data_IF_257030049930
#
_entry.id   IF_257030049930
#
_cell.length_a   1.000
_cell.length_b   1.000
_cell.length_c   1.000
_cell.angle_alpha   90.00
_cell.angle_beta   90.00
_cell.angle_gamma   90.00
#
_symmetry.space_group_name_H-M   'P 1'
#
loop_
_entity.id
_entity.type
_entity.pdbx_description
1 polymer ?
#
# COMPACT_ATOMS: atom_id res chain seq x y z
N UNK A 1 -50.10 5.86 -11.47
CA UNK A 1 -48.91 4.98 -12.21
C UNK A 1 -47.70 5.30 -12.14
N UNK A 2 -47.35 6.66 -12.96
CA UNK A 2 -46.46 7.32 -13.49
C UNK A 2 -45.54 7.90 -12.12
N UNK A 3 -46.29 8.33 -11.36
CA UNK A 3 -45.64 8.97 -10.18
C UNK A 3 -44.85 7.53 -9.33
N UNK A 4 -45.69 6.55 -8.91
CA UNK A 4 -44.97 5.58 -8.20
C UNK A 4 -44.11 5.22 -9.29
N UNK A 5 -43.65 5.05 -10.99
CA UNK A 5 -42.96 4.46 -11.24
C UNK A 5 -41.38 4.99 -11.40
N UNK A 6 -41.64 6.43 -11.34
CA UNK A 6 -40.98 7.90 -11.01
C UNK A 6 -39.60 7.44 -9.64
N UNK A 7 -40.60 7.70 -8.55
CA UNK A 7 -39.90 6.77 -7.27
C UNK A 7 -39.60 6.00 -6.87
N UNK A 8 -39.80 4.94 -7.56
CA UNK A 8 -39.42 3.88 -7.35
C UNK A 8 -37.97 3.55 -8.35
N UNK A 9 -37.83 4.32 -9.33
CA UNK A 9 -37.12 4.76 -10.13
C UNK A 9 -35.71 5.50 -9.80
N UNK A 10 -36.45 6.45 -8.71
CA UNK A 10 -35.15 7.02 -7.92
C UNK A 10 -35.05 7.11 -7.11
N UNK A 11 -35.53 5.78 -5.90
CA UNK A 11 -34.39 5.28 -5.20
C UNK A 11 -33.18 4.22 -5.70
N UNK A 12 -33.81 3.31 -6.94
CA UNK A 12 -33.12 2.83 -7.57
C UNK A 12 -31.82 3.16 -7.47
N UNK A 13 -32.07 4.05 -8.35
CA UNK A 13 -30.68 5.52 -8.73
C UNK A 13 -29.91 5.68 -7.63
N UNK A 14 -30.62 6.19 -6.71
CA UNK A 14 -29.87 6.18 -4.81
C UNK A 14 -29.30 5.33 -4.64
N UNK A 15 -29.30 3.84 -4.81
CA UNK A 15 -28.81 2.72 -4.34
C UNK A 15 -27.21 2.53 -5.41
N UNK A 16 -27.36 2.94 -6.17
CA UNK A 16 -26.09 2.80 -7.25
C UNK A 16 -25.24 3.30 -7.30
N UNK A 17 -24.89 4.06 -5.70
CA UNK A 17 -23.58 4.90 -5.71
C UNK A 17 -22.61 4.17 -4.33
N UNK A 18 -22.64 3.24 -4.82
CA UNK A 18 -21.56 2.61 -3.49
C UNK A 18 -20.01 3.08 -4.34
N UNK A 19 -19.03 3.88 -3.20
CA UNK A 19 -17.47 4.08 -3.62
C UNK A 19 -17.01 2.84 -3.17
N UNK A 20 -16.55 2.08 -4.25
CA UNK A 20 -15.49 1.13 -4.00
C UNK A 20 -14.14 1.89 -3.36
N UNK A 21 -14.40 1.78 -2.02
CA UNK A 21 -12.70 1.96 -1.39
C UNK A 21 -11.61 1.22 -1.93
N UNK A 22 -10.78 1.65 -2.70
CA UNK A 22 -10.04 1.16 -2.88
C UNK A 22 -8.84 0.00 -1.77
N UNK A 23 -8.73 -0.94 -2.10
CA UNK A 23 -7.94 -2.07 -1.01
C UNK A 23 -6.83 -1.15 -0.79
N UNK A 24 -6.16 -0.98 0.47
CA UNK A 24 -4.96 -0.23 0.58
C UNK A 24 -3.58 -0.99 1.26
N UNK A 25 -2.37 -1.12 0.94
CA UNK A 25 -1.77 -2.15 1.33
C UNK A 25 -0.66 -0.69 2.07
N UNK A 26 0.01 -1.30 3.30
CA UNK A 26 1.55 -0.88 3.52
C UNK A 26 2.84 -1.40 2.96
N UNK A 27 3.01 -0.78 2.47
CA UNK A 27 4.65 -0.85 1.62
C UNK A 27 5.30 -0.06 2.07
N UNK A 28 6.74 -0.60 1.71
CA UNK A 28 8.41 -0.02 2.03
C UNK A 28 8.37 0.22 0.43
N UNK A 29 9.42 1.47 0.28
CA UNK A 29 9.79 1.91 -0.74
C UNK A 29 11.45 1.79 -0.67
N UNK A 30 12.67 1.52 -1.01
CA UNK A 30 13.91 1.80 -1.05
C UNK A 30 14.15 1.90 -1.92
N UNK A 31 15.51 2.52 -2.18
CA UNK A 31 16.20 3.17 -3.34
C UNK A 31 17.66 3.30 -2.58
N UNK A 32 18.44 2.98 -4.02
CA UNK A 32 20.04 2.96 -3.91
C UNK A 32 20.27 4.91 -3.53
N UNK A 33 21.73 5.18 -2.76
CA UNK A 33 22.10 6.47 -2.01
C UNK A 33 22.13 7.15 -2.99
N UNK A 34 23.04 7.07 -4.25
CA UNK A 34 22.67 8.04 -5.36
C UNK A 34 21.67 8.58 -6.40
N UNK A 35 20.47 7.77 -5.93
CA UNK A 35 19.54 7.97 -6.21
C UNK A 35 18.77 9.87 -5.96
N UNK A 36 18.42 10.53 -7.10
CA UNK A 36 18.21 11.92 -6.90
C UNK A 36 16.75 12.25 -6.09
N UNK A 37 16.58 13.31 -5.22
CA UNK A 37 15.28 13.69 -4.53
C UNK A 37 14.33 13.71 -5.27
N UNK A 38 14.48 13.80 -6.04
CA UNK A 38 12.99 13.94 -7.48
C UNK A 38 12.21 13.09 -7.35
N UNK A 39 12.74 11.76 -7.59
CA UNK A 39 12.33 10.48 -8.00
C UNK A 39 11.62 10.36 -7.07
N UNK A 40 11.96 10.23 -5.62
CA UNK A 40 11.60 9.74 -4.38
C UNK A 40 9.90 10.67 -4.11
N UNK A 41 10.17 12.29 -4.79
CA UNK A 41 8.81 12.63 -4.54
C UNK A 41 8.06 12.38 -5.46
N UNK A 42 8.30 12.26 -6.52
CA UNK A 42 7.53 11.64 -7.70
C UNK A 42 6.08 10.97 -7.19
N UNK A 43 7.34 9.53 -6.56
CA UNK A 43 6.65 8.25 -6.01
C UNK A 43 5.79 8.26 -4.98
N UNK A 44 6.36 9.48 -3.83
CA UNK A 44 5.48 9.51 -3.07
C UNK A 44 4.25 10.66 -2.96
N UNK A 45 4.36 11.28 -4.74
CA UNK A 45 3.42 12.12 -5.18
C UNK A 45 2.19 11.54 -5.93
N UNK A 46 2.79 10.54 -6.15
CA UNK A 46 1.48 9.14 -6.98
C UNK A 46 0.72 8.44 -6.16
N UNK A 47 1.57 8.16 -5.09
CA UNK A 47 0.40 7.37 -4.37
C UNK A 47 0.01 8.61 -3.35
N UNK A 48 0.08 9.91 -2.91
CA UNK A 48 -0.44 10.83 -2.24
C UNK A 48 -1.99 11.15 -3.50
N UNK A 49 -1.55 10.87 -4.70
CA UNK A 49 -2.66 11.65 -5.61
C UNK A 49 -3.79 10.29 -5.61
N UNK A 50 -3.03 9.19 -5.84
CA UNK A 50 -4.26 7.61 -5.24
C UNK A 50 -4.69 7.74 -4.53
N UNK A 51 -4.57 8.45 -3.37
CA UNK A 51 -5.38 8.57 -2.30
C UNK A 51 -4.63 7.49 -0.97
N UNK A 52 -3.99 7.26 -0.97
CA UNK A 52 -2.65 7.21 -0.23
C UNK A 52 -2.28 8.14 0.70
N UNK A 53 -0.95 7.72 1.72
CA UNK A 53 -0.43 8.39 2.34
C UNK A 53 1.10 7.69 2.91
N UNK A 54 1.88 8.98 3.16
CA UNK A 54 3.05 8.66 3.52
C UNK A 54 3.24 8.38 5.04
N UNK A 55 3.58 7.27 5.50
CA UNK A 55 3.39 6.98 7.08
C UNK A 55 4.64 7.46 7.71
N UNK A 56 5.74 7.37 6.88
CA UNK A 56 7.62 6.95 7.69
C UNK A 56 8.15 7.73 6.04
N UNK A 57 9.57 8.94 6.35
CA UNK A 57 10.51 9.05 5.49
C UNK A 57 11.50 8.82 6.54
N UNK A 58 12.31 7.92 6.09
CA UNK A 58 13.72 7.36 6.42
C UNK A 58 14.69 8.34 6.57
N UNK A 59 15.30 8.50 7.65
CA UNK A 59 16.93 8.98 7.63
C UNK A 59 18.15 8.50 7.42
N UNK A 60 17.95 6.93 7.35
CA UNK A 60 18.75 6.07 7.41
C UNK A 60 19.14 5.42 6.16
N UNK A 61 18.45 5.32 5.26
CA UNK A 61 18.06 4.47 3.68
C UNK A 61 17.27 5.63 3.14
N UNK A 62 17.55 6.03 1.85
CA UNK A 62 16.96 6.55 0.95
C UNK A 62 15.50 5.83 0.52
N UNK A 63 14.36 6.04 1.58
CA UNK A 63 13.26 5.09 1.57
C UNK A 63 12.09 6.03 1.86
N UNK A 64 11.04 5.18 1.67
CA UNK A 64 9.89 5.96 2.91
C UNK A 64 8.41 4.34 2.97
N UNK A 65 7.63 4.81 3.74
CA UNK A 65 7.01 3.89 4.33
C UNK A 65 5.59 4.56 3.82
N UNK A 66 4.73 3.44 3.36
CA UNK A 66 3.00 4.21 2.80
C UNK A 66 2.32 3.59 3.10
N UNK A 67 0.88 3.79 3.30
CA UNK A 67 -0.40 3.26 2.55
C UNK A 67 -0.79 3.57 1.29
N UNK A 68 -0.62 2.64 0.67
CA UNK A 68 -1.27 2.43 -0.82
C UNK A 68 -1.99 1.88 -1.33
N UNK A 69 -2.82 2.31 -2.59
CA UNK A 69 -4.05 1.58 -3.03
C UNK A 69 -3.62 0.61 -3.88
N UNK A 70 -3.65 -0.60 -4.19
CA UNK A 70 -2.90 -1.74 -4.59
C UNK A 70 -2.98 -1.28 -5.94
N UNK A 71 -3.78 -0.65 -7.01
CA UNK A 71 -3.74 0.06 -8.03
C UNK A 71 -2.33 0.71 -8.44
N UNK A 72 -1.61 1.46 -7.07
CA UNK A 72 -0.74 2.46 -7.49
C UNK A 72 1.12 1.54 -7.68
N UNK A 73 0.57 0.62 -6.72
CA UNK A 73 2.05 0.07 -6.73
C UNK A 73 2.73 -0.23 -7.83
N UNK A 74 2.23 -0.94 -9.10
CA UNK A 74 2.80 -0.49 -9.95
C UNK A 74 3.65 0.29 -10.57
N UNK A 75 2.61 1.44 -10.84
CA UNK A 75 2.92 2.71 -11.03
C UNK A 75 4.49 2.93 -10.46
N UNK A 76 4.52 3.21 -9.08
CA UNK A 76 5.23 3.35 -8.19
C UNK A 76 6.84 2.78 -8.81
N UNK A 77 6.42 1.01 -9.01
CA UNK A 77 7.52 0.61 -9.44
C UNK A 77 8.51 0.59 -10.78
N UNK A 78 6.98 1.34 -11.87
CA UNK A 78 7.75 1.76 -13.08
C UNK A 78 8.44 2.96 -12.93
N UNK A 79 7.84 3.70 -12.39
CA UNK A 79 8.85 5.07 -11.72
C UNK A 79 9.88 5.03 -11.21
N UNK A 80 10.50 4.02 -10.09
CA UNK A 80 11.38 3.77 -9.38
C UNK A 80 12.56 2.66 -10.55
N UNK A 81 11.95 2.34 -11.58
CA UNK A 81 12.82 1.31 -12.34
C UNK A 81 13.96 1.34 -13.20
N UNK A 82 14.23 2.69 -13.47
CA UNK A 82 15.50 3.42 -13.72
C UNK A 82 16.50 3.55 -12.89
N UNK A 83 15.66 3.78 -11.59
CA UNK A 83 16.80 3.82 -10.08
C UNK A 83 16.82 2.62 -9.33
N UNK A 84 16.53 1.56 -9.72
CA UNK A 84 16.14 0.32 -9.02
C UNK A 84 15.63 0.13 -7.94
N UNK A 85 14.75 0.90 -7.54
CA UNK A 85 14.11 0.72 -6.28
C UNK A 85 12.86 -0.36 -6.13
N UNK A 86 13.46 -1.11 -5.19
CA UNK A 86 12.94 -2.06 -4.27
C UNK A 86 11.28 -1.67 -3.76
N UNK A 87 10.27 -1.98 -4.27
CA UNK A 87 8.91 -1.83 -3.64
C UNK A 87 8.50 -3.23 -3.19
N UNK A 88 8.27 -3.95 -1.60
CA UNK A 88 7.74 -4.21 -0.99
C UNK A 88 6.43 -4.16 -0.40
N UNK A 89 5.37 -4.92 -0.35
CA UNK A 89 4.64 -5.65 0.33
C UNK A 89 4.63 -5.65 1.84
N UNK A 90 4.56 -4.67 3.16
CA UNK A 90 4.89 -4.84 4.05
C UNK A 90 4.52 -6.53 4.62
N UNK A 91 5.23 -7.18 5.18
CA UNK A 91 4.69 -8.63 5.80
C UNK A 91 5.35 -8.64 7.33
N UNK A 92 3.95 -9.51 7.93
CA UNK A 92 3.83 -9.64 9.53
C UNK A 92 5.55 -10.75 9.71
N UNK A 93 5.69 -10.63 10.73
CA UNK A 93 7.07 -11.22 11.23
C UNK A 93 6.09 -11.67 12.90
N UNK A 94 6.54 -12.84 12.96
CA UNK A 94 6.43 -13.78 14.36
C UNK A 94 7.87 -14.05 14.72
N UNK A 95 7.95 -13.83 16.28
CA UNK A 95 8.45 -14.73 17.37
C UNK A 95 9.02 -15.98 17.20
N UNK A 96 10.01 -16.55 16.83
CA UNK A 96 9.95 -18.30 16.77
C UNK A 96 10.21 -18.26 18.65
N UNK A 97 9.24 -19.21 18.50
CA UNK A 97 9.34 -19.95 20.01
C UNK A 97 10.17 -21.29 19.36
N UNK A 98 11.18 -21.33 19.74
CA UNK A 98 12.28 -22.35 20.14
C UNK A 98 11.94 -23.09 21.35
N UNK A 99 10.97 -24.65 20.55
CA UNK A 99 10.33 -25.46 21.62
C UNK A 99 11.86 -26.16 22.50
N UNK A 100 12.53 -25.26 23.18
CA UNK A 100 13.87 -25.50 23.95
C UNK A 100 13.30 -27.11 24.66
N UNK A 101 13.07 -28.26 23.90
CA UNK A 101 13.51 -29.60 24.16
C UNK A 101 14.39 -30.11 24.77
N UNK A 102 14.47 -30.02 25.91
CA UNK A 102 14.77 -31.34 26.57
C UNK A 102 14.52 -32.55 26.00
N UNK A 103 15.02 -33.11 25.72
CA UNK A 103 15.09 -34.82 25.06
C UNK A 103 15.27 -35.46 26.36
N UNK A 104 14.00 -36.69 26.71
CA UNK A 104 13.82 -36.97 27.39
C UNK A 104 14.80 -38.00 28.56
N UNK A 105 16.32 -37.91 27.66
CA UNK A 105 17.21 -38.86 27.68
C UNK A 105 18.63 -37.86 28.40
N UNK A 106 18.67 -36.95 28.26
CA UNK A 106 19.73 -36.23 29.57
C UNK A 106 19.15 -36.25 30.85
N UNK A 107 20.15 -37.49 31.31
CA UNK A 107 20.11 -37.74 32.91
C UNK A 107 20.71 -36.73 33.61
#
# INVERSE_FOLDING_TARGET
MKILFLTVLLALLAASVAAVIPQQKPVLVTYPEDTPAHVLDEAKHAIMEAGGFITHEYHLIKGFAATAPSRVIDTVRALGAEWNALVEVDGEVHAMHENGGRDPLDL
#
